data_IF_709049809555
#
_entry.id   IF_709049809555
#
_cell.length_a   1.000
_cell.length_b   1.000
_cell.length_c   1.000
_cell.angle_alpha   90.00
_cell.angle_beta   90.00
_cell.angle_gamma   90.00
#
_symmetry.space_group_name_H-M   'P 1'
#
loop_
_entity.id
_entity.type
_entity.pdbx_description
1 polymer ?
#
# COMPACT_ATOMS: atom_id res chain seq x y z
N UNK A 1 -2.70 -8.97 -16.21
CA UNK A 1 -3.34 -9.13 -14.51
C UNK A 1 -4.69 -8.09 -14.80
N UNK A 2 -5.57 -9.25 -14.44
CA UNK A 2 -6.99 -8.66 -14.19
C UNK A 2 -7.59 -8.55 -12.75
N UNK A 3 -8.32 -7.47 -12.26
CA UNK A 3 -8.56 -6.92 -11.43
C UNK A 3 -10.12 -7.57 -10.63
N UNK A 4 -10.38 -8.21 -10.13
CA UNK A 4 -12.32 -8.38 -9.92
C UNK A 4 -12.49 -7.95 -8.76
N UNK A 5 -13.88 -7.05 -9.10
CA UNK A 5 -14.11 -6.58 -7.97
C UNK A 5 -15.43 -7.08 -7.68
N UNK A 6 -15.36 -8.22 -6.87
CA UNK A 6 -16.28 -9.11 -5.94
C UNK A 6 -16.46 -10.66 -6.54
N UNK A 7 -17.04 -11.15 -6.32
CA UNK A 7 -17.02 -12.56 -6.60
C UNK A 7 -17.76 -12.76 -8.61
N UNK A 8 -18.75 -12.15 -8.46
CA UNK A 8 -19.53 -11.91 -9.91
C UNK A 8 -18.63 -11.94 -10.84
N UNK A 9 -17.67 -11.04 -10.69
CA UNK A 9 -16.64 -10.84 -11.92
C UNK A 9 -15.74 -11.89 -12.18
N UNK A 10 -15.50 -12.82 -11.17
CA UNK A 10 -14.74 -14.04 -11.46
C UNK A 10 -15.05 -14.73 -12.66
N UNK A 11 -14.48 -15.40 -13.76
CA UNK A 11 -14.44 -16.32 -14.63
C UNK A 11 -15.28 -17.48 -14.41
N UNK A 12 -16.37 -17.60 -14.79
CA UNK A 12 -17.09 -18.88 -14.92
C UNK A 12 -16.60 -20.35 -15.33
N UNK A 13 -15.44 -20.34 -16.02
CA UNK A 13 -15.17 -21.36 -17.31
C UNK A 13 -13.58 -21.36 -16.21
N UNK A 14 -13.59 -20.78 -14.93
CA UNK A 14 -12.29 -21.21 -14.19
C UNK A 14 -12.14 -22.66 -14.39
N UNK A 15 -11.27 -23.06 -14.23
CA UNK A 15 -10.67 -24.50 -14.09
C UNK A 15 -10.60 -24.90 -12.81
N UNK A 16 -9.64 -23.92 -12.40
CA UNK A 16 -8.82 -24.12 -11.15
C UNK A 16 -7.57 -23.18 -10.81
N UNK A 17 -7.05 -22.92 -9.92
CA UNK A 17 -6.49 -21.78 -9.44
C UNK A 17 -5.39 -22.70 -8.02
N UNK A 18 -4.56 -21.33 -7.66
CA UNK A 18 -3.61 -21.30 -6.48
C UNK A 18 -3.99 -20.17 -5.96
N UNK A 19 -4.64 -19.85 -4.97
CA UNK A 19 -4.91 -18.83 -4.04
C UNK A 19 -4.02 -18.18 -3.08
N UNK A 20 -3.47 -17.48 -2.83
CA UNK A 20 -3.34 -16.98 -1.71
C UNK A 20 -4.41 -15.46 -1.27
N UNK A 21 -4.40 -15.58 0.50
CA UNK A 21 -5.38 -14.55 0.72
C UNK A 21 -5.00 -14.23 2.27
N UNK A 22 -5.04 -12.45 2.14
CA UNK A 22 -5.16 -11.94 3.20
C UNK A 22 -5.29 -10.36 3.04
N UNK A 23 -4.73 -9.26 3.80
CA UNK A 23 -5.45 -8.08 3.70
C UNK A 23 -4.21 -7.53 2.76
N UNK A 24 -3.30 -8.14 2.78
CA UNK A 24 -1.88 -7.42 1.82
C UNK A 24 -1.89 -6.24 1.95
N UNK A 25 -2.06 -5.42 3.14
CA UNK A 25 -1.87 -4.03 3.74
C UNK A 25 -0.28 -3.64 3.15
N UNK A 26 0.13 -2.70 2.45
CA UNK A 26 1.67 -2.26 2.46
C UNK A 26 2.70 -3.22 1.74
N UNK A 27 2.23 -4.78 1.16
CA UNK A 27 2.74 -5.62 0.54
C UNK A 27 4.38 -5.96 0.86
N UNK A 28 4.24 -6.34 2.29
CA UNK A 28 5.53 -6.57 2.52
C UNK A 28 6.61 -7.32 2.46
N UNK A 29 7.71 -7.47 2.89
CA UNK A 29 8.49 -8.36 2.23
C UNK A 29 7.78 -9.99 3.10
N UNK A 30 7.50 -10.05 4.55
CA UNK A 30 6.26 -10.94 4.55
C UNK A 30 5.21 -11.57 3.50
N UNK A 31 4.82 -11.00 2.87
CA UNK A 31 3.24 -10.96 1.88
C UNK A 31 4.33 -11.55 0.76
N UNK A 32 5.81 -10.94 0.51
CA UNK A 32 6.27 -11.19 -1.07
C UNK A 32 6.65 -12.79 -0.76
N UNK A 33 6.52 -13.52 0.50
CA UNK A 33 6.95 -15.04 0.89
C UNK A 33 5.58 -15.72 0.17
N UNK A 34 4.36 -15.22 0.90
CA UNK A 34 3.35 -15.87 0.17
C UNK A 34 3.32 -15.54 -1.45
N UNK A 35 3.22 -14.64 -1.64
CA UNK A 35 3.05 -14.68 -3.06
C UNK A 35 3.86 -16.00 -3.67
N UNK A 36 5.14 -15.66 -3.41
CA UNK A 36 6.26 -16.66 -4.11
C UNK A 36 5.99 -17.69 -4.12
N UNK A 37 5.37 -17.95 -2.70
CA UNK A 37 5.08 -19.58 -2.63
C UNK A 37 3.47 -19.93 -3.41
N UNK A 38 2.86 -18.99 -3.96
CA UNK A 38 1.21 -19.40 -4.05
C UNK A 38 1.83 -19.32 -6.08
N UNK A 39 2.82 -18.54 -6.05
CA UNK A 39 3.18 -18.10 -7.91
C UNK A 39 3.75 -19.43 -8.31
N UNK A 40 4.56 -19.75 -7.30
CA UNK A 40 5.57 -21.35 -7.85
C UNK A 40 5.04 -22.34 -7.41
N UNK A 41 3.89 -22.37 -6.64
CA UNK A 41 2.89 -23.80 -6.78
C UNK A 41 2.10 -23.72 -7.67
N UNK A 42 0.98 -22.49 -8.41
CA UNK A 42 0.66 -22.27 -9.58
C UNK A 42 1.37 -22.23 -10.95
N UNK A 43 2.66 -22.68 -10.59
CA UNK A 43 3.66 -22.86 -12.34
C UNK A 43 3.48 -24.33 -12.34
N UNK A 44 3.63 -24.77 -10.77
CA UNK A 44 3.93 -26.97 -10.49
C UNK A 44 2.73 -27.24 -11.06
N UNK A 45 1.36 -26.68 -11.02
CA UNK A 45 0.02 -26.99 -11.61
C UNK A 45 -0.34 -26.92 -12.68
N UNK A 46 0.27 -25.89 -13.56
CA UNK A 46 -0.16 -25.15 -14.52
C UNK A 46 -1.51 -24.53 -14.38
N UNK A 47 -1.54 -23.94 -13.08
CA UNK A 47 -2.61 -22.56 -13.32
C UNK A 47 -2.47 -21.65 -13.02
N UNK A 48 -3.83 -20.56 -12.89
CA UNK A 48 -3.35 -19.28 -12.40
C UNK A 48 -3.22 -19.23 -10.87
N UNK A 49 -2.31 -18.40 -10.37
CA UNK A 49 -2.15 -17.77 -9.02
C UNK A 49 -3.11 -16.62 -8.79
N UNK A 50 -4.07 -16.67 -7.84
CA UNK A 50 -5.02 -15.67 -7.39
C UNK A 50 -4.77 -15.12 -5.99
N UNK A 51 -4.68 -13.91 -5.78
CA UNK A 51 -4.32 -13.19 -4.73
C UNK A 51 -5.80 -12.90 -4.37
N UNK A 52 -6.25 -13.25 -3.37
CA UNK A 52 -7.88 -13.29 -2.71
C UNK A 52 -7.60 -12.15 -1.53
N UNK A 53 -7.99 -10.29 -1.86
CA UNK A 53 -7.87 -9.66 -0.95
C UNK A 53 -9.08 -8.68 -0.72
N UNK A 54 -9.50 -7.69 0.05
CA UNK A 54 -10.72 -7.38 0.55
C UNK A 54 -10.63 -5.54 0.59
N UNK A 55 -11.47 -5.44 -0.12
CA UNK A 55 -12.30 -3.87 0.01
C UNK A 55 -13.88 -3.77 0.05
N UNK A 56 -14.04 -2.69 1.44
CA UNK A 56 -13.23 -2.53 2.74
C UNK A 56 -12.48 -3.19 3.38
N UNK A 57 -11.42 -2.92 3.79
CA UNK A 57 -10.56 -3.58 4.59
C UNK A 57 -11.45 -4.17 5.98
N UNK A 58 -11.20 -5.45 6.21
CA UNK A 58 -12.29 -6.03 7.35
C UNK A 58 -12.50 -5.22 8.21
N UNK A 59 -11.30 -4.31 8.96
CA UNK A 59 -11.42 -3.69 10.06
C UNK A 59 -12.49 -2.80 9.80
N UNK A 60 -12.58 -2.25 8.49
CA UNK A 60 -13.57 -0.85 8.82
C UNK A 60 -15.10 -1.34 8.92
N UNK A 61 -15.04 -2.87 8.45
CA UNK A 61 -16.62 -3.25 8.28
C UNK A 61 -17.31 -3.84 10.36
N UNK A 62 -16.02 -4.50 10.65
CA UNK A 62 -16.17 -4.97 12.01
C UNK A 62 -15.58 -4.27 13.42
N UNK A 63 -14.38 -3.20 13.42
CA UNK A 63 -14.26 -2.40 14.07
C UNK A 63 -13.87 -1.22 13.55
N UNK A 64 -14.65 0.02 13.30
CA UNK A 64 -14.16 1.11 12.59
C UNK A 64 -13.31 2.13 13.45
N UNK A 65 -13.89 1.68 14.72
CA UNK A 65 -13.18 2.39 16.02
C UNK A 65 -11.54 1.52 15.99
N UNK A 66 -11.47 0.63 15.00
CA UNK A 66 -9.53 0.20 15.32
C UNK A 66 -9.41 0.33 13.84
N UNK A 67 -10.38 0.82 13.13
CA UNK A 67 -9.48 0.58 11.46
C UNK A 67 -8.04 1.32 11.61
N UNK A 68 -6.86 0.89 11.37
CA UNK A 68 -5.24 0.92 10.75
C UNK A 68 -5.71 2.05 9.80
N UNK A 69 -4.57 3.42 9.48
CA UNK A 69 -4.49 3.98 8.43
C UNK A 69 -3.80 3.05 7.63
N UNK A 70 -4.22 3.31 6.31
CA UNK A 70 -3.73 1.89 5.33
C UNK A 70 -2.63 2.40 4.49
N UNK A 71 -1.52 1.16 4.49
CA UNK A 71 -0.17 1.64 3.81
C UNK A 71 -0.79 1.73 2.62
N UNK A 72 -1.36 1.11 1.35
CA UNK A 72 -1.90 1.62 0.36
C UNK A 72 -2.81 1.32 -0.22
N UNK A 73 -3.16 1.85 -1.70
CA UNK A 73 -4.57 1.62 -2.27
C UNK A 73 -4.66 -0.18 -2.28
N UNK A 74 -5.82 -0.51 -3.05
CA UNK A 74 -6.46 -1.68 -3.87
C UNK A 74 -5.74 -1.78 -5.42
N UNK A 75 -5.55 -0.44 -5.88
CA UNK A 75 -4.69 -0.65 -7.03
C UNK A 75 -3.38 -0.76 -7.04
N UNK A 76 -2.47 0.02 -5.80
CA UNK A 76 -1.36 -0.16 -5.58
C UNK A 76 -0.99 -1.40 -4.82
N UNK A 77 -1.39 -2.63 -4.38
CA UNK A 77 -2.14 -3.50 -3.70
C UNK A 77 -1.60 -4.90 -5.30
N UNK A 78 -2.56 -4.20 -6.06
CA UNK A 78 -2.54 -5.00 -6.94
C UNK A 78 -1.14 -4.69 -8.20
N UNK A 79 -0.43 -4.04 -8.39
CA UNK A 79 0.53 -3.54 -9.12
C UNK A 79 1.37 -4.32 -8.62
N UNK A 80 1.62 -4.13 -7.40
CA UNK A 80 2.86 -4.64 -6.06
C UNK A 80 2.65 -6.38 -6.76
N UNK A 81 1.43 -7.12 -6.47
CA UNK A 81 1.23 -8.34 -6.77
C UNK A 81 1.70 -8.74 -8.27
N UNK A 82 1.19 -8.08 -8.97
CA UNK A 82 1.37 -8.13 -10.41
C UNK A 82 2.92 -8.39 -10.90
N UNK A 83 3.90 -7.42 -10.21
CA UNK A 83 5.41 -7.47 -10.00
C UNK A 83 5.55 -8.96 -9.65
N UNK A 84 5.09 -9.49 -8.85
CA UNK A 84 5.50 -10.83 -8.23
C UNK A 84 5.29 -11.90 -8.90
N UNK A 85 4.39 -11.81 -10.15
CA UNK A 85 3.95 -12.90 -10.46
C UNK A 85 2.55 -13.12 -10.47
N UNK A 86 1.64 -12.61 -9.53
CA UNK A 86 0.53 -13.22 -9.85
C UNK A 86 -0.46 -13.12 -10.95
N UNK A 87 -0.99 -13.45 -11.49
CA UNK A 87 -2.07 -13.91 -12.34
C UNK A 87 -3.61 -12.39 -12.90
N UNK A 88 -4.18 -12.96 -11.47
CA UNK A 88 -5.30 -12.48 -10.85
C UNK A 88 -5.15 -11.98 -9.33
N UNK A 89 -6.23 -10.72 -9.32
CA UNK A 89 -6.60 -10.30 -7.58
C UNK A 89 -8.42 -10.49 -7.72
N UNK A 90 -8.12 -10.90 -7.17
CA UNK A 90 -10.18 -10.90 -6.35
C UNK A 90 -10.28 -9.94 -5.06
N UNK A 91 -10.37 -8.50 -5.71
CA UNK A 91 -10.52 -7.57 -4.27
C UNK A 91 -12.40 -7.72 -3.68
N UNK A 92 -12.26 -8.60 -3.06
CA UNK A 92 -13.37 -9.14 -2.48
C UNK A 92 -14.15 -8.38 -1.37
N UNK A 93 -15.60 -7.84 -2.26
CA UNK A 93 -16.62 -6.79 -0.97
C UNK A 93 -16.03 -7.49 0.22
N UNK A 94 -15.81 -7.20 1.20
CA UNK A 94 -16.04 -7.25 2.66
C UNK A 94 -17.18 -6.42 3.43
N UNK A 95 -18.14 -7.27 3.93
CA UNK A 95 -19.69 -6.88 4.50
C UNK A 95 -20.30 -7.64 5.30
N UNK A 96 -20.74 -7.54 6.34
CA UNK A 96 -21.45 -8.24 7.29
C UNK A 96 -22.19 -9.52 6.56
N UNK A 97 -22.42 -9.83 5.57
CA UNK A 97 -23.00 -11.16 5.06
C UNK A 97 -21.66 -12.16 5.17
N UNK A 98 -20.30 -11.36 4.54
CA UNK A 98 -19.24 -12.11 4.23
C UNK A 98 -18.84 -12.40 5.77
N UNK A 99 -19.18 -11.35 6.70
CA UNK A 99 -18.01 -11.46 8.05
C UNK A 99 -18.87 -12.33 8.61
N UNK A 100 -20.22 -13.26 8.23
CA UNK A 100 -21.05 -14.01 9.04
C UNK A 100 -21.38 -15.93 9.04
N UNK A 101 -20.13 -15.66 7.26
CA UNK A 101 -19.52 -16.87 6.94
C UNK A 101 -19.06 -17.29 8.30
N UNK A 102 -19.45 -19.05 8.25
CA UNK A 102 -18.85 -19.65 9.24
C UNK A 102 -17.65 -19.98 8.50
N UNK A 103 -16.66 -20.55 9.25
CA UNK A 103 -15.13 -21.45 8.28
C UNK A 103 -15.52 -21.78 6.97
N UNK A 104 -16.14 -22.90 7.52
CA UNK A 104 -16.61 -24.60 6.60
C UNK A 104 -17.34 -23.18 4.95
N UNK A 105 -18.07 -22.98 5.42
CA UNK A 105 -19.07 -21.93 4.72
C UNK A 105 -18.15 -21.19 3.62
N UNK A 106 -17.25 -20.24 4.16
CA UNK A 106 -16.25 -19.18 3.17
C UNK A 106 -15.78 -20.04 2.44
N UNK A 107 -15.28 -21.71 3.08
CA UNK A 107 -14.22 -22.28 2.45
C UNK A 107 -14.88 -22.87 1.14
N UNK A 108 -16.14 -23.49 1.60
CA UNK A 108 -16.93 -23.89 0.46
C UNK A 108 -16.94 -22.72 -0.95
N UNK A 109 -17.98 -21.94 -0.61
CA UNK A 109 -18.50 -20.99 -1.56
C UNK A 109 -17.44 -20.23 -1.94
N UNK A 110 -16.39 -19.69 -1.42
CA UNK A 110 -15.39 -18.74 -1.87
C UNK A 110 -14.11 -19.71 -2.97
N UNK A 111 -13.62 -20.10 -1.48
CA UNK A 111 -12.44 -21.11 -1.89
C UNK A 111 -12.13 -22.14 -2.99
N UNK A 112 -13.38 -23.15 -3.07
CA UNK A 112 -13.86 -24.19 -3.42
C UNK A 112 -14.58 -23.80 -4.77
N UNK A 113 -15.79 -23.15 -4.41
CA UNK A 113 -16.80 -23.36 -5.38
C UNK A 113 -16.66 -21.88 -6.40
N UNK A 114 -15.93 -20.74 -6.18
CA UNK A 114 -16.17 -19.51 -6.75
C UNK A 114 -14.40 -19.71 -7.54
N UNK A 115 -13.70 -20.03 -6.42
CA UNK A 115 -11.89 -19.93 -6.96
C UNK A 115 -11.41 -21.12 -7.10
N UNK A 116 -12.34 -21.85 -7.74
CA UNK A 116 -12.03 -23.58 -7.92
C UNK A 116 -10.50 -23.91 -7.39
N UNK A 117 -9.49 -23.48 -6.28
CA UNK A 117 -8.96 -23.58 -5.69
C UNK A 117 -8.56 -24.72 -5.37
N UNK A 118 -6.98 -25.60 -6.09
CA UNK A 118 -6.75 -26.79 -6.00
C UNK A 118 -5.18 -26.66 -4.64
N UNK A 119 -4.77 -25.51 -4.53
CA UNK A 119 -3.97 -24.74 -3.52
C UNK A 119 -4.11 -23.86 -3.09
N UNK A 120 -4.10 -23.79 -1.74
CA UNK A 120 -4.38 -21.96 -0.80
C UNK A 120 -2.68 -22.19 0.06
N UNK A 121 -2.22 -20.79 -0.01
CA UNK A 121 -1.04 -20.62 0.61
C UNK A 121 -1.65 -19.24 1.43
N UNK A 122 -0.97 -19.52 2.84
CA UNK A 122 -1.73 -18.72 4.09
C UNK A 122 -0.02 -18.31 5.06
N UNK A 123 -0.25 -17.19 5.57
CA UNK A 123 0.70 -16.51 6.83
C UNK A 123 0.00 -17.63 8.09
N UNK A 124 1.34 -18.56 9.17
CA UNK A 124 0.84 -19.40 9.91
C UNK A 124 -0.38 -18.76 10.64
N UNK A 125 -0.28 -17.35 10.58
CA UNK A 125 -1.53 -16.32 11.89
C UNK A 125 -2.47 -15.95 10.79
N UNK A 126 -3.26 -16.28 9.75
CA UNK A 126 -3.74 -16.62 9.30
C UNK A 126 -5.52 -16.99 9.73
N UNK A 127 -6.37 -16.52 9.98
CA UNK A 127 -7.36 -16.71 10.33
C UNK A 127 -8.92 -16.17 10.01
N UNK A 128 -9.80 -16.76 9.48
CA UNK A 128 -10.77 -16.24 8.60
C UNK A 128 -12.36 -17.18 9.40
N UNK A 129 -13.68 -16.89 8.48
CA UNK A 129 -14.62 -17.25 9.11
C UNK A 129 -15.19 -16.02 10.39
N UNK A 130 -16.25 -16.55 10.45
CA UNK A 130 -17.35 -15.25 11.42
C UNK A 130 -16.44 -15.38 12.69
N UNK A 131 -15.99 -14.40 13.71
CA UNK A 131 -15.58 -14.40 14.65
C UNK A 131 -13.95 -14.92 14.78
N UNK A 132 -13.46 -15.27 13.15
CA UNK A 132 -11.42 -15.54 13.50
C UNK A 132 -11.55 -17.13 13.83
N UNK A 133 -12.87 -17.80 13.92
CA UNK A 133 -12.81 -19.43 14.33
C UNK A 133 -12.27 -20.01 13.41
N UNK A 134 -12.21 -19.53 11.68
CA UNK A 134 -11.22 -20.57 11.30
C UNK A 134 -9.90 -20.34 11.32
N UNK A 135 -8.43 -21.26 11.73
CA UNK A 135 -7.31 -21.29 11.99
C UNK A 135 -6.43 -21.82 10.89
N UNK A 136 -5.46 -21.96 11.37
CA UNK A 136 -4.80 -22.44 9.91
C UNK A 136 -4.92 -24.03 10.07
N UNK A 137 -4.92 -24.74 10.82
CA UNK A 137 -5.52 -26.06 11.39
C UNK A 137 -6.80 -26.30 10.92
N UNK A 138 -7.81 -25.70 10.80
CA UNK A 138 -9.52 -25.55 10.47
C UNK A 138 -8.80 -26.17 9.08
N UNK A 139 -8.61 -24.80 8.52
CA UNK A 139 -7.93 -24.39 7.23
C UNK A 139 -7.30 -25.75 6.34
N UNK A 140 -6.50 -26.30 6.80
CA UNK A 140 -5.68 -27.74 6.96
C UNK A 140 -7.01 -29.34 6.53
N UNK A 141 -7.56 -29.31 7.77
CA UNK A 141 -8.76 -30.35 8.14
C UNK A 141 -9.83 -30.11 6.83
N UNK A 142 -10.42 -28.95 6.57
CA UNK A 142 -11.10 -28.43 5.47
C UNK A 142 -10.62 -28.97 4.10
N UNK A 143 -8.95 -28.25 4.15
CA UNK A 143 -8.38 -28.54 2.83
C UNK A 143 -8.87 -30.19 2.27
N UNK A 144 -7.97 -31.05 3.31
CA UNK A 144 -8.21 -32.57 3.26
C UNK A 144 -9.19 -33.42 3.17
N UNK A 145 -10.40 -32.29 4.25
CA UNK A 145 -11.89 -33.03 3.57
C UNK A 145 -12.24 -32.87 2.16
N UNK A 146 -11.79 -31.75 1.40
CA UNK A 146 -12.27 -31.55 -0.04
C UNK A 146 -10.97 -31.37 -1.16
N UNK A 147 -9.99 -32.60 -0.54
CA UNK A 147 -8.92 -32.60 -1.92
C UNK A 147 -8.52 -31.01 -2.02
N UNK A 148 -7.87 -29.95 -1.06
CA UNK A 148 -7.47 -29.35 -1.74
C UNK A 148 -5.99 -28.54 -0.64
N UNK A 149 -4.84 -28.58 -1.38
CA UNK A 149 -4.04 -28.07 -0.43
C UNK A 149 -3.80 -27.46 -0.20
N UNK A 150 -3.07 -27.39 1.15
CA UNK A 150 -3.10 -26.27 2.11
C UNK A 150 -1.74 -25.94 2.85
N UNK A 151 -0.74 -24.69 2.54
CA UNK A 151 0.43 -24.33 2.39
C UNK A 151 0.59 -23.37 2.99
N UNK A 152 0.85 -23.85 4.60
CA UNK A 152 1.21 -22.76 5.81
C UNK A 152 2.78 -22.05 5.40
N UNK A 153 2.99 -20.54 5.93
CA UNK A 153 4.02 -20.58 5.49
C UNK A 153 4.54 -19.01 7.19
N UNK A 154 5.47 -19.69 7.29
CA UNK A 154 5.74 -18.81 8.63
C UNK A 154 5.75 -17.59 8.33
N UNK A 155 5.72 -16.81 9.90
CA UNK A 155 5.95 -15.15 9.54
C UNK A 155 7.63 -15.19 9.33
N UNK A 156 7.47 -14.01 8.62
CA UNK A 156 9.19 -13.68 8.48
C UNK A 156 9.57 -12.75 9.48
N UNK A 157 10.59 -13.19 10.38
CA UNK A 157 11.12 -12.35 11.34
C UNK A 157 12.69 -12.14 11.35
N UNK A 158 12.85 -10.80 11.84
CA UNK A 158 14.31 -10.38 11.31
C UNK A 158 14.40 -9.28 12.87
N UNK A 159 15.76 -9.61 13.05
CA UNK A 159 16.36 -8.69 14.25
C UNK A 159 14.78 -8.63 15.64
N UNK A 160 14.02 -10.44 15.90
CA UNK A 160 13.41 -10.22 17.13
C UNK A 160 11.66 -9.58 16.37
N UNK A 161 11.81 -9.02 15.40
CA UNK A 161 10.66 -8.54 15.05
C UNK A 161 10.03 -9.07 13.78
N UNK A 162 8.79 -9.39 14.46
CA UNK A 162 8.19 -10.36 13.09
C UNK A 162 7.60 -8.93 11.74
N UNK A 163 8.29 -9.02 10.51
CA UNK A 163 7.58 -8.35 9.75
C UNK A 163 6.47 -8.30 9.29
N UNK A 164 5.83 -7.26 9.62
CA UNK A 164 4.46 -7.20 9.42
C UNK A 164 3.70 -5.18 8.78
N UNK A 165 2.67 -5.26 8.84
CA UNK A 165 1.66 -3.99 8.73
C UNK A 165 2.09 -2.87 9.89
N UNK A 166 1.91 -3.84 10.82
CA UNK A 166 2.04 -3.10 12.19
C UNK A 166 3.22 -2.37 12.43
N UNK A 167 4.14 -2.91 12.13
CA UNK A 167 5.36 -2.57 12.33
C UNK A 167 5.84 -1.70 11.33
N UNK A 168 5.32 -1.66 10.42
CA UNK A 168 5.71 -0.73 9.28
C UNK A 168 4.91 0.91 9.44
N UNK A 169 3.93 0.51 9.89
CA UNK A 169 3.08 1.83 10.69
C UNK A 169 3.89 2.48 11.82
N UNK A 170 4.35 1.85 12.52
CA UNK A 170 4.99 2.12 13.80
C UNK A 170 6.25 2.69 13.38
N UNK A 171 6.87 2.22 12.43
CA UNK A 171 8.10 2.82 11.72
C UNK A 171 8.34 4.11 11.12
N UNK A 172 7.03 4.43 10.19
CA UNK A 172 6.74 5.80 9.69
C UNK A 172 6.34 6.81 10.81
N UNK A 173 5.58 6.06 11.54
CA UNK A 173 5.34 6.90 12.59
C UNK A 173 6.04 7.69 13.53
N UNK A 174 7.12 6.69 13.87
CA UNK A 174 8.75 7.40 14.61
C UNK A 174 9.63 7.96 13.47
N UNK A 175 9.20 8.00 12.31
CA UNK A 175 9.71 9.07 11.13
C UNK A 175 10.87 8.04 10.72
N UNK A 176 11.31 6.83 10.60
CA UNK A 176 11.95 5.62 10.33
C UNK A 176 11.61 5.03 9.11
N UNK A 177 11.76 6.12 8.18
CA UNK A 177 11.62 5.70 6.66
C UNK A 177 12.33 4.56 6.35
N UNK A 178 13.91 4.50 6.12
CA UNK A 178 14.93 3.53 6.13
C UNK A 178 14.38 2.14 5.83
N UNK A 179 13.92 2.52 7.59
CA UNK A 179 13.97 0.80 8.42
C UNK A 179 12.05 0.44 7.77
N UNK A 180 11.68 1.32 7.70
CA UNK A 180 10.18 0.82 7.24
C UNK A 180 10.54 0.14 5.98
N UNK A 181 10.90 1.08 4.81
CA UNK A 181 11.55 0.59 3.24
C UNK A 181 12.63 -0.79 3.60
N UNK A 182 13.21 -1.03 4.11
CA UNK A 182 13.76 -2.28 4.40
C UNK A 182 12.75 -3.56 4.49
N UNK A 183 11.97 -2.91 5.62
CA UNK A 183 10.76 -3.97 6.46
C UNK A 183 9.56 -4.45 4.70
N UNK A 184 9.55 -3.36 3.87
CA UNK A 184 8.87 -3.28 2.94
C UNK A 184 9.64 -3.86 1.57
N UNK A 185 10.98 -3.65 1.81
CA UNK A 185 11.61 -4.45 0.64
C UNK A 185 11.50 -3.25 -0.86
N UNK A 186 10.98 -1.84 -0.40
CA UNK A 186 11.35 -1.17 -1.67
C UNK A 186 10.92 0.47 -0.68
N UNK A 187 10.89 1.29 -1.43
CA UNK A 187 10.38 2.86 -0.60
C UNK A 187 9.12 2.83 -0.83
N UNK A 188 8.35 3.46 0.56
CA UNK A 188 7.47 3.93 0.82
C UNK A 188 6.80 4.57 0.18
N UNK A 189 5.66 4.83 -0.11
CA UNK A 189 4.89 5.47 -0.95
C UNK A 189 3.74 5.76 -0.97
N UNK A 190 3.44 7.08 -1.58
CA UNK A 190 1.53 7.65 -1.33
C UNK A 190 1.41 8.15 -2.83
N UNK A 191 0.05 7.73 -3.03
CA UNK A 191 -0.64 7.91 -4.26
C UNK A 191 -1.83 9.54 -4.44
N UNK A 192 -1.59 10.14 -5.10
CA UNK A 192 -2.51 11.08 -5.07
C UNK A 192 -2.20 12.29 -6.26
N UNK A 193 -4.27 12.96 -6.15
CA UNK A 193 -3.78 13.88 -7.45
C UNK A 193 -3.23 14.84 -6.85
N UNK A 194 -2.59 16.06 -7.57
CA UNK A 194 -1.72 17.20 -7.19
C UNK A 194 -2.95 18.37 -7.22
N UNK A 195 -3.37 19.16 -6.02
CA UNK A 195 -3.82 19.91 -5.80
C UNK A 195 -3.92 21.28 -5.73
N UNK A 196 -4.45 22.70 -5.82
CA UNK A 196 -3.56 23.79 -5.39
C UNK A 196 -3.01 23.69 -3.90
N UNK A 197 -1.93 24.03 -3.57
CA UNK A 197 -2.04 24.58 -1.80
C UNK A 197 -2.08 25.21 -1.25
N UNK A 198 -2.08 25.85 -0.04
CA UNK A 198 -2.45 27.07 0.60
C UNK A 198 -1.83 28.65 0.35
N UNK A 199 -1.39 28.61 -1.22
CA UNK A 199 -0.85 29.89 -2.18
C UNK A 199 0.01 30.64 -0.76
N UNK A 200 0.95 29.89 0.04
CA UNK A 200 1.80 30.74 0.14
C UNK A 200 3.42 31.03 0.20
N UNK A 201 3.28 31.56 -1.34
CA UNK A 201 4.40 32.01 -1.99
C UNK A 201 5.56 30.67 -2.16
N UNK A 202 5.47 29.92 -2.21
CA UNK A 202 6.36 28.82 -3.16
C UNK A 202 6.79 28.70 -4.73
N UNK A 203 5.74 29.75 -5.49
CA UNK A 203 6.38 29.79 -6.58
C UNK A 203 7.01 31.34 -6.46
N UNK A 204 6.46 32.19 -5.43
CA UNK A 204 7.27 33.18 -5.62
C UNK A 204 8.55 33.74 -4.57
N UNK A 205 8.38 32.29 -4.09
CA UNK A 205 10.14 32.26 -3.06
C UNK A 205 10.56 31.56 -4.27
N UNK A 206 10.26 31.00 -5.49
CA UNK A 206 11.07 29.84 -6.18
C UNK A 206 11.17 28.39 -6.22
N UNK A 207 10.30 27.88 -4.68
CA UNK A 207 10.22 26.68 -5.19
C UNK A 207 9.01 26.32 -4.70
N UNK A 208 8.15 25.96 -6.15
CA UNK A 208 6.78 25.49 -6.29
C UNK A 208 6.87 24.58 -5.73
N UNK A 209 6.10 23.74 -5.78
CA UNK A 209 5.65 22.24 -4.37
C UNK A 209 4.59 22.08 -5.18
N UNK A 210 4.39 20.50 -5.63
CA UNK A 210 3.16 19.52 -5.59
C UNK A 210 2.61 18.92 -4.29
N UNK A 211 1.22 19.42 -4.25
CA UNK A 211 0.81 19.36 -2.58
C UNK A 211 -0.58 17.89 -3.40
N UNK A 212 -0.51 17.75 -2.32
CA UNK A 212 -1.44 16.22 -1.96
C UNK A 212 -1.92 16.46 -0.75
N UNK A 213 -3.66 15.74 -0.79
CA UNK A 213 -3.83 15.79 0.66
C UNK A 213 -4.14 14.53 1.32
N UNK A 214 -3.82 14.25 2.48
CA UNK A 214 -4.75 12.62 2.66
C UNK A 214 -5.54 12.79 4.35
N UNK A 215 -6.41 11.81 3.87
CA UNK A 215 -7.07 11.97 5.18
C UNK A 215 -6.25 10.64 6.40
N UNK A 216 -6.71 10.72 7.85
CA UNK A 216 -6.14 9.81 8.46
C UNK A 216 -6.70 8.30 8.73
N UNK A 217 -6.91 8.12 7.43
CA UNK A 217 -6.93 6.63 6.68
C UNK A 217 -5.87 6.48 5.91
N UNK A 218 -5.13 7.24 5.59
CA UNK A 218 -3.69 6.97 4.85
C UNK A 218 -2.71 6.94 5.80
N UNK A 219 -1.52 6.33 5.73
CA UNK A 219 -1.01 5.69 6.42
C UNK A 219 0.35 6.68 5.93
N UNK A 220 0.62 7.94 6.57
CA UNK A 220 2.11 8.60 6.36
C UNK A 220 3.48 8.68 7.33
N UNK A 221 4.45 8.78 6.68
CA UNK A 221 5.32 9.12 7.90
C UNK A 221 5.04 10.15 8.79
N UNK A 222 5.79 10.29 9.83
CA UNK A 222 5.70 11.17 10.83
C UNK A 222 5.61 12.92 10.24
N UNK A 223 4.99 13.58 11.01
CA UNK A 223 5.39 15.29 10.08
C UNK A 223 6.69 15.52 10.16
N UNK A 224 7.51 15.93 9.00
CA UNK A 224 9.22 15.95 9.00
C UNK A 224 9.01 16.50 7.31
N UNK A 225 10.45 16.82 7.46
CA UNK A 225 11.01 16.96 6.10
C UNK A 225 11.77 15.57 4.95
N UNK A 226 11.59 14.80 4.04
CA UNK A 226 11.95 14.11 3.82
C UNK A 226 12.93 13.83 2.02
N UNK A 227 13.74 13.52 1.85
CA UNK A 227 14.42 13.70 0.50
C UNK A 227 13.61 11.91 0.16
N UNK A 228 13.18 12.12 -1.15
CA UNK A 228 12.85 11.11 -1.82
C UNK A 228 12.40 11.32 -3.19
N UNK A 229 11.42 10.64 -3.89
CA UNK A 229 11.17 10.84 -5.45
C UNK A 229 9.67 11.21 -6.00
N UNK A 230 9.49 11.72 -6.65
CA UNK A 230 7.93 12.13 -7.13
C UNK A 230 8.17 11.52 -8.82
N UNK A 231 7.24 11.05 -9.05
CA UNK A 231 6.60 10.51 -10.33
C UNK A 231 5.41 10.52 -11.09
N UNK A 232 5.51 11.16 -11.72
CA UNK A 232 3.75 11.78 -12.55
C UNK A 232 3.62 10.35 -13.15
N UNK A 233 2.37 9.76 -12.72
CA UNK A 233 1.42 8.21 -13.40
C UNK A 233 0.53 8.59 -14.78
N UNK A 234 -0.40 9.77 -14.16
CA UNK A 234 -1.57 9.74 -15.33
C UNK A 234 -0.69 10.55 -16.39
N UNK A 235 -1.98 9.93 -17.51
CA UNK A 235 -1.60 9.82 -18.71
C UNK A 235 -1.94 11.76 -19.78
N UNK A 236 -2.45 12.06 -18.67
CA UNK A 236 -2.81 13.81 -19.24
C UNK A 236 -1.13 13.77 -19.60
N UNK A 237 -0.62 15.15 -20.65
CA UNK A 237 0.08 15.83 -21.21
C UNK A 237 0.73 16.76 -20.46
N UNK A 238 1.87 16.78 -19.71
CA UNK A 238 2.55 17.79 -18.68
C UNK A 238 3.39 18.68 -19.66
N UNK A 239 2.96 19.94 -19.28
CA UNK A 239 3.31 21.03 -19.73
C UNK A 239 4.17 21.38 -18.51
N UNK A 240 5.80 21.58 -19.11
CA UNK A 240 7.01 22.03 -18.84
C UNK A 240 7.79 20.49 -19.06
N UNK A 241 9.11 20.17 -18.39
CA UNK A 241 10.13 19.72 -18.72
C UNK A 241 10.52 18.24 -17.99
N UNK A 242 9.45 17.37 -16.87
CA UNK A 242 8.67 16.30 -16.88
C UNK A 242 8.13 15.42 -17.73
N UNK A 243 8.51 14.55 -17.63
CA UNK A 243 8.49 12.90 -18.31
C UNK A 243 7.14 12.16 -17.57
N UNK A 244 5.91 11.21 -17.99
CA UNK A 244 5.40 10.59 -17.11
C UNK A 244 6.42 9.33 -17.47
N UNK A 245 5.98 8.67 -15.60
CA UNK A 245 6.81 7.53 -15.90
C UNK A 245 8.63 7.99 -15.09
N UNK A 246 8.97 8.77 -15.20
CA UNK A 246 10.23 8.91 -14.80
C UNK A 246 10.69 9.64 -13.35
N UNK A 247 11.23 8.93 -12.51
CA UNK A 247 11.28 9.74 -11.01
C UNK A 247 11.96 10.80 -11.30
N UNK A 248 12.08 11.93 -10.84
CA UNK A 248 12.94 12.96 -9.94
C UNK A 248 13.51 13.08 -8.73
N UNK A 249 14.21 13.56 -8.16
CA UNK A 249 14.27 14.31 -7.11
C UNK A 249 13.95 14.91 -6.27
N UNK A 250 13.24 14.81 -5.17
CA UNK A 250 12.19 15.84 -4.45
C UNK A 250 12.89 16.16 -2.82
N UNK A 251 12.21 17.00 -2.55
CA UNK A 251 12.76 17.17 -1.01
C UNK A 251 10.83 17.26 -0.54
N UNK A 252 10.76 16.35 0.84
CA UNK A 252 9.11 16.16 0.49
C UNK A 252 9.13 16.75 2.22
N UNK A 253 8.12 17.33 2.55
CA UNK A 253 7.12 18.15 3.41
C UNK A 253 6.39 17.13 3.92
N UNK A 254 6.20 16.42 4.99
CA UNK A 254 4.97 15.99 5.21
C UNK A 254 4.08 16.93 6.58
N UNK A 255 2.93 17.32 6.81
CA UNK A 255 2.56 17.67 8.02
C UNK A 255 1.20 18.22 8.02
N UNK A 256 0.40 18.95 8.70
CA UNK A 256 -0.65 19.23 9.11
C UNK A 256 -0.95 20.60 8.48
N UNK A 257 -2.13 20.96 7.85
CA UNK A 257 -2.16 22.35 7.59
C UNK A 257 -3.46 23.23 8.33
N UNK A 258 -3.25 23.95 9.17
CA UNK A 258 -3.52 24.24 10.09
C UNK A 258 -4.54 25.89 9.89
N UNK A 259 -4.40 26.08 8.34
CA UNK A 259 -5.01 26.85 7.96
C UNK A 259 -6.61 26.64 7.00
N UNK A 260 -7.17 25.82 6.85
CA UNK A 260 -8.14 25.45 6.55
C UNK A 260 -9.14 24.61 7.25
N UNK A 261 -9.06 24.11 9.11
CA UNK A 261 -9.52 23.96 10.02
C UNK A 261 -9.60 22.21 9.59
N UNK A 262 -9.39 21.81 8.75
CA UNK A 262 -9.08 20.55 8.26
C UNK A 262 -7.84 19.52 8.93
N UNK A 263 -8.48 18.32 9.04
CA UNK A 263 -7.60 17.43 9.83
C UNK A 263 -6.89 16.90 8.99
N UNK A 264 -6.81 17.37 7.90
CA UNK A 264 -6.01 16.43 6.92
C UNK A 264 -4.78 16.88 6.80
N UNK A 265 -3.80 15.54 6.71
CA UNK A 265 -2.44 15.77 6.55
C UNK A 265 -2.09 16.29 4.92
N UNK A 266 -0.74 17.00 5.28
CA UNK A 266 -0.52 17.36 3.63
C UNK A 266 0.90 17.23 3.10
N UNK A 267 1.43 16.45 2.14
CA UNK A 267 2.50 15.72 1.61
C UNK A 267 2.96 17.01 0.16
N UNK A 268 3.65 18.16 0.53
CA UNK A 268 4.29 19.02 -0.17
C UNK A 268 5.68 18.53 -1.08
N UNK A 269 6.05 18.18 -2.16
CA UNK A 269 7.04 17.99 -3.05
C UNK A 269 7.76 18.87 -3.78
N UNK A 270 8.86 19.68 -3.32
CA UNK A 270 9.79 20.39 -4.40
C UNK A 270 10.27 19.10 -5.27
N UNK A 271 10.09 19.15 -6.39
CA UNK A 271 11.05 18.64 -7.19
C UNK A 271 11.91 19.42 -7.91
N UNK A 272 13.03 18.37 -7.73
CA UNK A 272 14.45 19.28 -7.77
C UNK A 272 14.80 19.52 -8.96
N UNK A 273 15.22 20.87 -9.27
CA UNK A 273 15.18 21.23 -10.99
C UNK A 273 14.51 21.12 -12.19
N UNK A 274 13.06 21.07 -11.98
CA UNK A 274 12.11 21.23 -12.61
C UNK A 274 11.05 21.90 -12.51
N UNK A 275 10.64 22.78 -13.81
CA UNK A 275 9.56 23.38 -13.88
C UNK A 275 8.38 22.80 -14.72
N UNK A 276 7.68 22.35 -14.27
CA UNK A 276 6.66 21.88 -14.84
C UNK A 276 4.62 22.63 -14.27
N UNK A 277 3.91 21.87 -14.86
CA UNK A 277 2.36 22.17 -13.84
C UNK A 277 1.86 20.76 -13.99
N UNK A 278 1.80 20.43 -12.62
CA UNK A 278 1.35 19.46 -12.30
C UNK A 278 0.19 19.04 -11.46
N UNK A 279 -0.88 20.41 -11.68
CA UNK A 279 -2.34 20.03 -11.62
C UNK A 279 -3.07 19.28 -11.92
N UNK A 280 -4.03 18.83 -11.38
CA UNK A 280 -4.51 17.60 -11.68
C UNK A 280 -3.94 16.59 -12.12
N UNK A 281 -2.70 16.35 -12.13
CA UNK A 281 -2.09 15.15 -12.42
C UNK A 281 -1.64 13.78 -11.50
N UNK A 282 -1.81 12.43 -11.10
CA UNK A 282 -2.01 11.81 -10.25
C UNK A 282 -0.71 11.09 -10.39
N UNK A 283 0.09 11.51 -9.19
CA UNK A 283 1.66 11.46 -8.88
C UNK A 283 1.76 10.17 -7.64
N UNK A 284 3.13 9.30 -8.29
CA UNK A 284 3.63 8.64 -7.03
C UNK A 284 4.34 9.57 -5.83
N UNK A 285 4.58 9.66 -4.88
CA UNK A 285 5.88 10.30 -4.11
C UNK A 285 6.16 9.23 -3.22
N UNK A 286 7.63 9.18 -3.29
CA UNK A 286 8.42 7.91 -2.76
C UNK A 286 9.60 8.55 -1.53
N UNK A 287 9.23 8.29 -0.54
CA UNK A 287 10.09 8.38 1.39
C UNK A 287 11.32 7.62 0.64
N UNK A 288 12.47 8.00 0.45
CA UNK A 288 13.61 7.43 0.95
C UNK A 288 14.35 7.47 2.52
N UNK A 289 14.31 8.90 2.82
CA UNK A 289 15.04 9.20 4.64
C UNK A 289 14.76 10.57 4.63
N UNK A 290 14.41 10.36 6.02
CA UNK A 290 14.94 11.84 7.21
C UNK A 290 15.79 12.67 6.60
N UNK A 291 15.56 14.03 6.58
CA UNK A 291 16.30 14.90 6.48
C UNK A 291 16.35 16.00 7.66
N UNK A 292 14.94 16.52 8.40
CA UNK A 292 15.08 16.88 9.42
C UNK A 292 12.92 17.10 9.74
N UNK A 293 13.74 17.19 10.67
CA UNK A 293 12.34 17.70 11.98
C UNK A 293 11.67 18.78 11.38
N UNK A 294 10.12 18.78 11.26
CA UNK A 294 9.23 20.02 11.32
C UNK A 294 10.11 21.67 12.01
N UNK A 295 10.44 22.60 11.95
CA UNK A 295 10.53 23.88 12.03
C UNK A 295 9.62 24.65 11.94
N UNK A 296 9.49 26.12 12.90
CA UNK A 296 8.57 27.18 12.50
C UNK A 296 10.45 28.22 12.16
N UNK A 297 9.75 28.54 11.27
CA UNK A 297 10.93 30.02 10.94
C UNK A 297 10.60 31.18 11.26
N UNK A 298 11.38 32.54 11.58
CA UNK A 298 11.11 33.55 12.03
C UNK A 298 11.22 34.78 11.01
N UNK A 299 11.40 34.10 9.64
CA UNK A 299 11.62 35.53 8.68
C UNK A 299 11.50 34.56 7.60
N UNK A 300 11.68 35.29 6.00
CA UNK A 300 12.05 34.42 5.24
C UNK A 300 12.92 33.96 4.37
N UNK A 301 14.01 34.81 5.00
CA UNK A 301 15.63 34.39 4.62
C UNK A 301 15.61 33.03 5.14
N UNK A 302 15.38 33.04 6.86
CA UNK A 302 15.42 31.53 7.55
C UNK A 302 15.07 30.35 6.66
N UNK A 303 13.73 30.60 6.06
CA UNK A 303 13.15 29.67 5.83
C UNK A 303 14.01 28.98 4.23
N UNK A 304 13.85 30.04 3.48
CA UNK A 304 14.87 29.74 2.08
C UNK A 304 16.34 28.89 2.40
N UNK A 305 16.90 29.44 3.51
CA UNK A 305 18.03 28.65 3.56
C UNK A 305 17.88 27.86 4.11
N UNK A 306 17.38 27.48 4.88
CA UNK A 306 16.41 26.07 5.07
C UNK A 306 15.97 24.70 3.93
N UNK A 307 15.04 25.13 2.89
CA UNK A 307 14.93 25.09 1.90
C UNK A 307 15.96 24.30 1.19
N UNK A 308 17.19 25.32 0.90
CA UNK A 308 18.44 24.93 -0.20
C UNK A 308 19.25 24.41 0.92
N UNK A 309 19.39 24.00 2.09
CA UNK A 309 19.76 23.07 2.72
C UNK A 309 19.53 21.70 2.77
N UNK A 310 18.01 21.95 2.51
CA UNK A 310 17.08 20.31 2.71
C UNK A 310 17.35 19.78 0.51
N UNK A 311 17.32 21.00 0.08
CA UNK A 311 17.27 20.42 -1.50
C UNK A 311 19.11 19.40 -1.50
N UNK A 312 20.05 20.58 -0.73
CA UNK A 312 20.91 19.91 -0.83
C UNK A 312 21.54 18.65 -0.53
N UNK A 313 20.44 18.32 0.80
CA UNK A 313 20.77 17.36 1.62
C UNK A 313 19.92 15.85 1.02
N UNK A 314 19.04 16.25 0.25
CA UNK A 314 18.31 15.53 -0.77
C UNK A 314 18.30 14.93 -1.90
N UNK A 315 20.36 15.54 -2.12
CA UNK A 315 20.94 15.36 -3.33
C UNK A 315 22.01 14.27 -3.00
N UNK A 316 22.46 14.33 -1.77
CA UNK A 316 23.78 13.20 -1.23
C UNK A 316 23.21 11.85 -0.98
#
# INVERSE_FOLDING_TARGET
MDIWHGITEVPKDLTGSVVTIGVFDGMHRGHSRLLSAATTRAHELGLPSILLTFDPHPLAVLRPDRMPPLLGTVTQRASLAAAQGIDHILAMSFNVAVAQLTPEEFFLQIIRDTLKARAVVVGSNFTFGKKAAGTTEVLKELGHKYGIEVHVIDLLVEDDSVICSTLIRRLLGDGKVREANAALGREFSVVGEVVRGAGRGGRELGFPTANLYFSDLVALPQDAVYAGWLMVISQAPIEGDMKQGVRYPAAISVGHNPTFGDKRRSVESYVIGKDADLYGHTVVVEFVDWVRSMEKFTSVPELLAAIHQDVADTLR
#
